data_IF_576483177121
#
_entry.id   IF_576483177121
#
_cell.length_a   1.000
_cell.length_b   1.000
_cell.length_c   1.000
_cell.angle_alpha   90.00
_cell.angle_beta   90.00
_cell.angle_gamma   90.00
#
_symmetry.space_group_name_H-M   'P 1'
#
loop_
_entity.id
_entity.type
_entity.pdbx_description
1 polymer ?
#
# COMPACT_ATOMS: atom_id res chain seq x y z
N UNK A 1 18.94 42.65 9.24
CA UNK A 1 18.85 42.09 8.02
C UNK A 1 17.96 40.48 8.63
N UNK A 2 16.71 40.13 7.92
CA UNK A 2 16.13 38.64 7.96
C UNK A 2 16.80 38.00 7.11
N UNK A 3 18.41 37.77 7.45
CA UNK A 3 19.50 36.86 6.68
C UNK A 3 18.46 35.17 6.22
N UNK A 4 17.69 34.21 6.86
CA UNK A 4 17.25 33.95 6.27
C UNK A 4 16.28 34.00 5.08
N UNK A 5 15.24 35.06 5.34
CA UNK A 5 14.82 36.04 4.13
C UNK A 5 15.33 35.85 2.93
N UNK A 6 16.71 36.50 3.19
CA UNK A 6 17.59 36.84 2.26
C UNK A 6 18.04 35.93 1.73
N UNK A 7 18.52 34.90 2.23
CA UNK A 7 18.74 33.55 1.89
C UNK A 7 17.89 32.93 0.66
N UNK A 8 16.77 32.85 1.31
CA UNK A 8 15.49 32.22 0.75
C UNK A 8 15.05 32.80 -0.28
N UNK A 9 15.10 34.27 -0.59
CA UNK A 9 14.94 35.24 -1.73
C UNK A 9 16.53 34.82 -2.81
N UNK A 10 17.75 34.75 -2.63
CA UNK A 10 18.45 33.99 -3.15
C UNK A 10 18.63 32.97 -4.21
N UNK A 11 17.87 32.05 -2.88
CA UNK A 11 17.44 30.60 -3.90
C UNK A 11 16.31 30.37 -4.79
N UNK A 12 15.26 31.37 -4.65
CA UNK A 12 14.64 31.80 -5.89
C UNK A 12 15.07 32.60 -6.65
N UNK A 13 15.88 33.22 -6.78
CA UNK A 13 16.52 34.07 -8.19
C UNK A 13 17.25 33.47 -8.51
N UNK A 14 17.43 32.26 -8.36
CA UNK A 14 18.50 30.99 -8.67
C UNK A 14 16.96 30.06 -9.66
N UNK A 15 16.15 30.55 -9.06
CA UNK A 15 14.98 29.61 -10.53
C UNK A 15 15.23 29.36 -11.79
N UNK A 16 15.03 28.74 -12.42
CA UNK A 16 15.09 28.62 -13.57
C UNK A 16 14.14 27.91 -14.58
N UNK A 17 13.67 28.17 -15.84
CA UNK A 17 12.45 27.34 -16.42
C UNK A 17 12.97 26.16 -16.24
N UNK A 18 14.04 25.69 -16.29
CA UNK A 18 14.58 24.14 -16.30
C UNK A 18 15.21 23.63 -14.78
N UNK A 19 13.85 23.00 -14.28
CA UNK A 19 13.76 22.85 -12.84
C UNK A 19 15.20 22.12 -12.34
N UNK A 20 15.31 21.23 -13.42
CA UNK A 20 17.18 20.54 -13.10
C UNK A 20 18.24 21.73 -12.88
N UNK A 21 18.22 22.46 -13.96
CA UNK A 21 19.25 23.46 -13.40
C UNK A 21 18.81 24.61 -12.89
N UNK A 22 17.83 25.08 -12.29
CA UNK A 22 17.63 25.56 -11.27
C UNK A 22 17.94 24.95 -9.65
N UNK A 23 17.98 23.85 -9.83
CA UNK A 23 18.47 23.01 -8.60
C UNK A 23 20.15 22.80 -8.32
N UNK A 24 20.71 22.63 -9.97
CA UNK A 24 22.01 22.37 -10.04
C UNK A 24 22.74 23.97 -9.70
N UNK A 25 22.12 25.05 -9.70
CA UNK A 25 22.78 26.01 -9.43
C UNK A 25 22.28 26.57 -8.10
N UNK A 26 21.32 26.07 -7.57
CA UNK A 26 20.94 26.20 -6.06
C UNK A 26 22.30 25.51 -4.94
N UNK A 27 21.89 23.95 -5.53
CA UNK A 27 23.32 23.53 -4.97
C UNK A 27 24.66 23.84 -4.89
N UNK A 28 25.16 24.60 -5.72
CA UNK A 28 26.47 25.20 -6.20
C UNK A 28 26.14 26.49 -5.62
N UNK A 29 25.55 27.27 -5.25
CA UNK A 29 25.41 28.22 -4.51
C UNK A 29 25.41 28.40 -2.98
N UNK A 30 24.88 27.20 -2.55
CA UNK A 30 24.52 26.39 -0.95
C UNK A 30 26.31 26.04 -0.99
N UNK A 31 27.24 25.13 -1.88
CA UNK A 31 28.23 24.90 -1.36
C UNK A 31 29.53 26.16 -1.57
N UNK A 32 28.77 26.94 -2.23
CA UNK A 32 29.99 28.41 -2.27
C UNK A 32 29.22 29.26 -0.90
N UNK A 33 28.91 28.89 0.19
CA UNK A 33 27.83 29.69 0.76
C UNK A 33 29.00 29.72 1.94
N UNK A 34 30.29 30.50 1.87
CA UNK A 34 30.93 30.68 3.49
C UNK A 34 29.93 31.88 4.50
N UNK A 35 29.58 30.94 5.40
CA UNK A 35 28.41 31.39 6.80
C UNK A 35 29.95 32.37 7.92
N UNK A 36 29.49 33.27 7.77
CA UNK A 36 30.13 33.61 8.90
C UNK A 36 28.83 33.67 9.65
N UNK A 37 29.39 32.50 10.26
CA UNK A 37 28.85 32.44 11.83
C UNK A 37 28.21 33.34 12.80
N UNK A 38 28.83 34.13 12.98
CA UNK A 38 29.30 34.80 14.43
C UNK A 38 27.97 36.30 13.74
N UNK A 39 27.56 36.33 12.87
CA UNK A 39 26.90 37.45 12.22
C UNK A 39 25.39 37.09 12.33
N UNK A 40 25.01 35.45 12.43
CA UNK A 40 23.74 34.62 12.60
C UNK A 40 23.18 34.09 13.67
N UNK A 41 23.79 34.51 14.73
CA UNK A 41 23.73 34.54 16.59
C UNK A 41 21.89 34.95 16.52
N UNK A 42 22.06 36.20 16.10
CA UNK A 42 20.70 36.78 16.55
C UNK A 42 19.12 36.40 15.88
N UNK A 43 19.41 35.65 14.73
CA UNK A 43 18.01 35.39 13.83
C UNK A 43 17.19 34.32 14.06
N UNK A 44 15.93 34.33 14.34
CA UNK A 44 15.54 33.30 15.49
C UNK A 44 14.37 32.79 14.70
N UNK A 45 14.11 33.20 13.74
CA UNK A 45 12.90 32.96 12.75
C UNK A 45 13.31 31.76 11.38
N UNK A 46 13.41 30.30 11.16
CA UNK A 46 14.26 29.87 10.51
C UNK A 46 12.99 29.52 9.63
N UNK A 47 11.94 29.37 9.76
CA UNK A 47 10.71 28.76 8.52
C UNK A 47 11.01 30.01 7.06
N UNK A 48 11.53 30.46 6.45
CA UNK A 48 12.42 31.08 5.36
C UNK A 48 12.54 29.79 4.52
N UNK A 49 13.44 28.93 5.42
CA UNK A 49 14.26 27.76 5.09
C UNK A 49 12.80 26.71 4.37
N UNK A 50 11.90 26.26 5.13
CA UNK A 50 11.25 25.32 4.98
C UNK A 50 10.49 25.15 3.11
N UNK A 51 10.79 25.94 2.11
CA UNK A 51 10.17 25.64 1.32
C UNK A 51 11.48 24.82 0.38
N UNK A 52 12.60 25.09 0.95
CA UNK A 52 13.73 24.34 0.60
C UNK A 52 14.09 22.73 0.93
N UNK A 53 13.55 22.47 2.23
CA UNK A 53 13.83 21.03 3.02
C UNK A 53 12.56 20.67 2.82
N UNK A 54 11.43 21.26 2.73
CA UNK A 54 9.89 20.35 2.86
C UNK A 54 9.97 19.35 1.48
N UNK A 55 9.71 17.98 1.62
CA UNK A 55 9.22 17.28 0.67
C UNK A 55 7.64 17.60 0.42
N UNK A 56 8.06 18.16 -0.96
CA UNK A 56 6.60 18.77 -1.60
C UNK A 56 6.39 17.66 -2.70
N UNK A 57 5.16 17.50 -2.88
CA UNK A 57 4.94 16.68 -4.64
C UNK A 57 6.25 16.77 -5.48
N UNK A 58 6.44 18.08 -5.68
CA UNK A 58 7.52 18.36 -6.72
C UNK A 58 8.99 17.57 -7.03
N UNK A 59 9.06 17.19 -5.40
CA UNK A 59 10.50 16.19 -5.01
C UNK A 59 10.11 14.62 -5.54
N UNK A 60 9.06 14.38 -5.62
CA UNK A 60 8.54 12.77 -6.39
C UNK A 60 8.49 13.02 -7.74
N UNK A 61 8.94 11.59 -8.61
CA UNK A 61 8.66 11.53 -10.37
C UNK A 61 6.76 10.90 -9.64
N UNK A 62 5.99 11.86 -9.90
CA UNK A 62 4.83 11.60 -9.74
C UNK A 62 4.67 10.95 -11.24
N UNK A 63 4.64 9.40 -11.67
CA UNK A 63 4.04 8.69 -12.47
C UNK A 63 5.07 9.17 -13.58
N UNK A 64 6.10 7.45 -14.05
CA UNK A 64 6.32 7.53 -15.28
C UNK A 64 6.27 5.91 -15.41
N UNK A 65 4.63 5.39 -15.32
CA UNK A 65 4.41 3.98 -15.72
C UNK A 65 5.60 3.63 -16.95
N UNK A 66 6.10 4.62 -17.49
CA UNK A 66 7.16 3.97 -18.85
C UNK A 66 8.39 3.79 -17.93
N UNK A 67 9.10 4.67 -16.87
CA UNK A 67 10.49 3.75 -16.61
C UNK A 67 10.39 2.52 -15.66
N UNK A 68 8.98 2.66 -14.96
CA UNK A 68 8.76 1.39 -14.61
C UNK A 68 8.91 0.10 -15.59
N UNK A 69 8.15 0.29 -16.66
CA UNK A 69 7.72 -0.77 -17.73
C UNK A 69 9.09 -1.26 -18.67
N UNK A 70 10.77 -0.51 -18.41
CA UNK A 70 11.92 -1.03 -18.72
C UNK A 70 12.52 -1.72 -17.59
N UNK A 71 12.60 -1.19 -16.49
CA UNK A 71 12.87 -2.01 -15.19
C UNK A 71 12.41 -3.75 -15.39
N UNK A 72 11.12 -3.41 -15.26
CA UNK A 72 9.86 -4.45 -15.12
C UNK A 72 10.46 -5.59 -16.06
N UNK A 73 10.76 -5.24 -17.80
CA UNK A 73 10.57 -6.35 -18.48
C UNK A 73 12.64 -7.04 -18.14
N UNK A 74 13.19 -6.54 -17.29
CA UNK A 74 14.75 -6.81 -17.06
C UNK A 74 15.05 -7.34 -15.84
N UNK A 75 14.17 -6.98 -14.76
CA UNK A 75 13.92 -7.78 -13.28
C UNK A 75 13.10 -7.55 -12.44
N UNK A 76 12.72 -9.00 -11.72
CA UNK A 76 11.62 -8.83 -11.28
C UNK A 76 11.92 -9.26 -9.67
N UNK A 77 12.85 -8.14 -9.52
CA UNK A 77 13.34 -8.32 -7.58
C UNK A 77 11.52 -7.36 -7.16
N UNK A 78 11.02 -7.82 -6.30
CA UNK A 78 10.06 -6.62 -5.68
C UNK A 78 10.31 -6.37 -4.72
N UNK A 79 11.10 -4.82 -5.19
CA UNK A 79 11.63 -4.36 -4.06
C UNK A 79 10.39 -3.17 -4.52
N UNK A 80 9.77 -2.65 -3.25
CA UNK A 80 8.80 -1.62 -3.32
C UNK A 80 8.05 -0.72 -4.52
N UNK A 81 7.23 -0.37 -4.82
CA UNK A 81 6.91 0.83 -5.51
C UNK A 81 7.69 2.26 -5.58
N UNK A 82 8.82 2.55 -6.07
CA UNK A 82 9.52 2.99 -4.99
C UNK A 82 9.02 4.84 -5.68
N UNK A 83 8.84 5.38 -4.86
CA UNK A 83 8.17 6.64 -5.15
C UNK A 83 9.87 7.46 -5.35
N UNK A 84 10.26 7.59 -6.86
CA UNK A 84 11.42 7.97 -6.97
C UNK A 84 11.62 9.52 -6.81
N UNK A 85 12.59 9.68 -6.04
CA UNK A 85 12.80 10.88 -4.90
C UNK A 85 13.79 11.73 -6.15
N UNK A 86 13.39 12.67 -6.68
CA UNK A 86 14.44 13.37 -7.58
C UNK A 86 15.85 13.67 -6.76
N UNK A 87 16.90 13.37 -7.10
CA UNK A 87 18.25 13.31 -5.86
C UNK A 87 18.73 14.53 -5.97
N UNK A 88 18.17 15.59 -6.75
CA UNK A 88 18.52 16.77 -6.59
C UNK A 88 17.90 17.66 -5.62
N UNK A 89 16.80 17.61 -5.11
CA UNK A 89 16.01 18.41 -4.23
C UNK A 89 16.61 17.54 -2.58
N UNK A 90 16.20 16.24 -2.99
CA UNK A 90 17.49 16.03 -1.41
C UNK A 90 18.85 16.31 -1.19
N UNK A 91 19.55 16.39 -2.36
CA UNK A 91 20.86 16.92 -1.70
C UNK A 91 20.89 17.88 -1.62
N UNK A 92 19.70 19.23 -2.28
CA UNK A 92 19.54 21.00 -1.83
C UNK A 92 19.27 20.57 -0.08
N UNK A 93 18.30 19.76 0.25
CA UNK A 93 17.67 19.55 1.53
C UNK A 93 18.91 19.32 2.72
N UNK A 94 19.80 18.42 2.34
CA UNK A 94 20.88 18.12 2.77
C UNK A 94 21.51 18.74 3.33
N UNK A 95 22.10 19.16 2.00
CA UNK A 95 23.06 21.12 2.43
C UNK A 95 22.78 21.77 3.09
N UNK A 96 21.44 22.40 2.80
CA UNK A 96 20.88 23.30 3.79
C UNK A 96 20.96 22.79 5.42
N UNK A 97 20.57 21.78 5.27
CA UNK A 97 20.62 20.79 6.78
C UNK A 97 21.67 21.20 7.49
N UNK A 98 22.99 20.54 6.40
CA UNK A 98 24.58 20.30 7.45
C UNK A 98 24.95 21.61 7.31
N UNK A 99 24.77 23.18 6.38
CA UNK A 99 25.15 24.05 6.77
C UNK A 99 24.88 24.67 7.88
N UNK A 100 23.57 24.58 8.35
CA UNK A 100 22.96 25.10 9.55
C UNK A 100 22.30 24.38 10.42
N UNK A 101 23.33 23.05 10.48
CA UNK A 101 22.77 22.24 11.48
C UNK A 101 23.16 23.04 12.98
N UNK A 102 24.07 23.21 13.23
CA UNK A 102 23.91 24.26 14.81
C UNK A 102 22.63 24.93 15.13
N UNK A 103 22.79 25.64 14.04
CA UNK A 103 21.33 26.99 14.35
C UNK A 103 20.27 26.37 14.16
N UNK A 104 19.98 25.18 13.58
CA UNK A 104 18.63 24.02 13.73
C UNK A 104 18.69 23.85 15.56
N UNK A 105 19.48 22.97 16.00
CA UNK A 105 19.41 22.90 17.19
C UNK A 105 19.40 23.40 18.01
N UNK A 106 20.27 25.28 17.75
CA UNK A 106 20.25 25.84 18.41
C UNK A 106 18.20 26.59 18.61
N UNK A 107 17.94 26.63 18.00
CA UNK A 107 17.04 27.82 17.69
C UNK A 107 15.73 26.79 16.88
N UNK A 108 15.45 25.70 16.84
CA UNK A 108 14.47 25.16 16.35
C UNK A 108 13.28 24.78 17.93
N UNK A 109 14.31 25.10 18.94
CA UNK A 109 13.50 24.40 20.59
C UNK A 109 12.17 25.46 20.98
N UNK A 110 12.39 26.89 19.75
CA UNK A 110 11.68 28.08 20.02
C UNK A 110 10.17 27.24 19.20
N UNK A 111 9.22 27.70 20.15
CA UNK A 111 7.73 27.14 19.42
C UNK A 111 7.77 27.72 18.13
N UNK A 112 8.10 29.17 17.32
CA UNK A 112 8.02 29.49 16.24
C UNK A 112 8.51 28.69 15.07
N UNK A 113 9.32 27.72 15.46
CA UNK A 113 10.18 27.14 14.57
C UNK A 113 10.02 25.07 14.30
N UNK A 114 8.99 25.48 15.00
CA UNK A 114 8.69 23.77 15.27
C UNK A 114 7.86 23.18 14.25
N UNK A 115 7.61 24.02 13.24
CA UNK A 115 7.16 23.33 11.58
C UNK A 115 8.26 22.68 10.86
N UNK A 116 9.76 23.56 11.57
CA UNK A 116 10.93 22.67 10.88
C UNK A 116 10.87 21.59 11.38
N UNK A 117 10.94 21.21 13.46
CA UNK A 117 11.10 20.09 13.34
C UNK A 117 9.96 18.94 13.11
N UNK A 118 8.33 19.50 12.70
CA UNK A 118 7.64 18.65 11.88
C UNK A 118 8.06 18.28 10.96
N UNK A 119 8.57 19.07 9.77
CA UNK A 119 8.97 18.36 8.37
C UNK A 119 10.73 17.96 8.53
N UNK A 120 11.40 17.72 9.82
CA UNK A 120 12.38 16.97 10.52
C UNK A 120 12.52 15.57 10.74
N UNK A 121 11.30 15.31 11.29
CA UNK A 121 10.53 14.68 11.66
C UNK A 121 9.90 13.36 10.09
N UNK A 122 9.37 14.30 9.32
CA UNK A 122 8.85 13.88 8.24
C UNK A 122 10.00 13.01 7.32
N UNK A 123 10.56 14.11 7.29
CA UNK A 123 12.12 13.44 6.58
C UNK A 123 12.95 12.33 7.05
N UNK A 124 12.78 12.08 8.40
CA UNK A 124 13.31 10.50 8.54
C UNK A 124 12.84 9.43 7.78
N UNK A 125 11.58 9.47 7.18
CA UNK A 125 10.81 8.38 6.52
C UNK A 125 11.20 8.86 4.59
N UNK A 126 12.47 9.39 4.50
CA UNK A 126 12.52 9.13 3.22
C UNK A 126 14.03 7.80 3.20
N UNK A 127 13.75 7.26 2.20
CA UNK A 127 14.52 6.12 1.90
C UNK A 127 16.08 6.72 1.70
N UNK A 128 16.70 7.64 1.22
CA UNK A 128 18.05 8.23 0.75
C UNK A 128 18.43 8.18 2.24
N UNK A 129 19.60 7.67 2.48
CA UNK A 129 20.35 7.48 3.69
C UNK A 129 20.79 8.87 4.15
N UNK A 130 20.98 9.86 3.30
CA UNK A 130 21.85 10.89 3.63
C UNK A 130 21.17 12.00 4.69
N UNK A 131 19.60 12.23 3.71
CA UNK A 131 19.29 12.87 4.41
C UNK A 131 18.38 12.68 5.89
N UNK A 132 18.27 11.04 5.48
CA UNK A 132 17.50 10.37 6.42
C UNK A 132 18.31 10.40 8.13
N UNK A 133 19.53 10.06 7.63
CA UNK A 133 20.19 10.16 8.95
C UNK A 133 20.78 11.39 9.61
N UNK A 134 20.66 12.12 8.67
CA UNK A 134 20.66 13.68 9.43
C UNK A 134 19.43 14.84 9.84
N UNK A 135 18.24 14.45 9.41
CA UNK A 135 17.29 14.47 9.90
C UNK A 135 16.77 14.16 11.37
N UNK A 136 16.85 11.75 11.11
CA UNK A 136 17.11 11.90 12.38
C UNK A 136 17.75 12.29 13.74
N UNK A 137 19.06 12.57 13.02
CA UNK A 137 20.24 12.98 14.47
C UNK A 137 19.64 14.32 14.63
N UNK A 138 19.15 15.47 13.48
CA UNK A 138 18.86 16.74 14.01
C UNK A 138 17.32 16.58 15.30
N UNK A 139 16.20 15.85 14.05
CA UNK A 139 15.25 15.42 15.16
C UNK A 139 15.23 14.68 16.43
N UNK A 140 16.29 14.26 16.75
CA UNK A 140 16.13 13.46 18.08
C UNK A 140 17.18 14.07 19.37
N UNK A 141 18.32 15.17 18.15
CA UNK A 141 19.05 16.35 19.41
C UNK A 141 17.81 17.61 19.92
N UNK A 142 16.78 18.02 19.02
CA UNK A 142 15.99 18.90 19.21
C UNK A 142 14.81 18.42 20.23
N UNK A 143 14.57 17.27 20.16
CA UNK A 143 13.77 16.95 21.16
C UNK A 143 14.02 16.59 22.29
N UNK A 144 14.95 16.25 22.62
CA UNK A 144 15.90 16.27 23.53
C UNK A 144 15.53 17.55 24.55
N UNK A 145 15.62 19.27 23.84
CA UNK A 145 15.37 20.11 24.38
C UNK A 145 14.07 20.61 24.36
N UNK A 146 13.06 20.13 23.59
CA UNK A 146 11.24 20.23 23.21
C UNK A 146 11.03 19.99 24.26
N UNK A 147 10.03 20.45 25.25
CA UNK A 147 9.07 19.85 25.78
C UNK A 147 8.06 19.33 24.84
N UNK A 148 8.49 17.45 24.81
CA UNK A 148 7.55 16.40 24.16
C UNK A 148 5.93 16.67 23.79
N UNK A 149 5.31 17.09 25.31
CA UNK A 149 3.91 17.49 25.42
C UNK A 149 3.15 18.53 24.80
N UNK A 150 3.91 19.51 24.74
CA UNK A 150 3.83 21.03 24.16
C UNK A 150 4.12 20.62 22.55
N UNK A 151 4.99 20.34 22.40
CA UNK A 151 4.92 19.96 20.73
C UNK A 151 3.76 19.02 20.24
N UNK A 152 3.68 18.05 20.52
CA UNK A 152 2.76 17.24 20.43
C UNK A 152 1.20 17.86 20.18
N UNK A 153 1.00 18.51 21.43
CA UNK A 153 -0.13 19.59 20.99
C UNK A 153 -0.11 20.52 20.06
N UNK A 154 0.35 20.91 19.84
CA UNK A 154 0.91 21.93 18.89
C UNK A 154 0.64 21.22 17.47
N UNK A 155 1.71 20.15 17.06
CA UNK A 155 1.19 19.00 16.28
C UNK A 155 -0.39 18.57 15.76
N UNK A 156 -1.10 18.69 16.78
CA UNK A 156 -2.70 17.94 16.78
C UNK A 156 -3.38 19.89 16.88
N UNK A 157 -3.08 20.41 17.16
CA UNK A 157 -3.67 21.52 16.81
C UNK A 157 -3.51 22.58 16.22
N UNK A 158 -2.37 22.58 15.84
CA UNK A 158 -2.22 23.90 14.76
C UNK A 158 -1.34 23.90 13.67
N UNK A 159 -0.72 21.88 13.63
CA UNK A 159 -0.45 21.89 12.28
C UNK A 159 -1.53 20.54 11.42
N UNK A 160 -2.07 19.82 12.35
CA UNK A 160 -2.57 18.95 11.75
C UNK A 160 -4.15 19.16 11.06
N UNK A 161 -4.43 20.01 12.58
CA UNK A 161 -6.17 20.66 11.96
C UNK A 161 -5.86 21.69 10.94
N UNK A 162 -4.65 22.24 10.63
CA UNK A 162 -4.93 23.28 9.53
C UNK A 162 -4.72 22.53 8.43
N UNK A 163 -4.38 21.47 8.17
CA UNK A 163 -3.80 20.54 7.15
C UNK A 163 -5.10 19.78 6.73
N UNK A 164 -5.83 19.60 7.80
CA UNK A 164 -6.82 18.30 7.45
C UNK A 164 -7.97 18.99 7.64
N UNK A 165 -8.62 19.96 8.39
CA UNK A 165 -10.06 20.49 8.57
C UNK A 165 -10.78 20.97 7.51
N UNK A 166 -10.13 21.07 6.72
CA UNK A 166 -11.75 22.00 6.14
C UNK A 166 -11.60 21.51 3.71
N UNK A 167 -11.56 20.18 3.84
CA UNK A 167 -11.53 19.62 2.42
C UNK A 167 -12.88 18.80 2.11
N UNK A 168 -13.49 19.04 1.51
CA UNK A 168 -15.70 18.82 1.85
C UNK A 168 -15.57 16.91 1.44
N UNK A 169 -13.94 16.04 1.23
CA UNK A 169 -14.37 14.95 1.66
C UNK A 169 -15.14 13.81 2.44
N UNK A 170 -14.50 14.37 4.17
CA UNK A 170 -15.31 13.81 4.87
C UNK A 170 -16.24 14.71 5.82
N UNK A 171 -17.12 14.09 5.99
CA UNK A 171 -18.30 14.88 6.98
C UNK A 171 -17.54 15.12 8.38
N UNK A 172 -18.32 15.27 9.23
CA UNK A 172 -17.72 16.21 10.93
C UNK A 172 -17.38 14.57 11.23
N UNK A 173 -18.15 13.99 11.03
CA UNK A 173 -17.96 12.14 11.68
C UNK A 173 -17.10 11.68 10.95
N UNK A 174 -16.37 11.80 9.93
CA UNK A 174 -14.77 11.14 9.16
C UNK A 174 -15.82 10.32 8.10
N UNK A 175 -16.85 10.07 7.79
CA UNK A 175 -17.25 9.60 6.73
C UNK A 175 -17.56 10.18 5.13
N UNK A 176 -17.14 8.91 4.43
CA UNK A 176 -16.93 9.58 2.67
C UNK A 176 -18.13 10.26 2.55
N UNK A 177 -18.15 11.02 1.83
CA UNK A 177 -19.53 11.89 1.29
C UNK A 177 -19.70 10.10 -0.14
N UNK A 178 -20.73 9.32 0.31
CA UNK A 178 -21.31 8.24 -0.25
C UNK A 178 -21.52 8.73 -1.63
N UNK A 179 -21.41 9.52 -2.82
CA UNK A 179 -21.25 9.58 -4.43
C UNK A 179 -19.96 10.29 -5.16
N UNK A 180 -19.70 9.28 -5.86
CA UNK A 180 -18.98 9.73 -7.03
C UNK A 180 -20.16 9.78 -7.95
N UNK A 181 -20.91 10.59 -7.74
CA UNK A 181 -22.00 10.82 -8.98
C UNK A 181 -21.11 12.42 -9.31
N UNK A 182 -21.36 12.44 -10.75
CA UNK A 182 -21.29 13.30 -11.47
C UNK A 182 -23.17 14.10 -11.74
N UNK A 183 -23.33 14.97 -11.21
CA UNK A 183 -24.00 16.06 -12.22
C UNK A 183 -23.72 17.69 -11.74
N UNK A 184 -23.62 18.12 -12.72
CA UNK A 184 -23.69 19.86 -12.75
C UNK A 184 -23.01 20.88 -12.30
N UNK A 185 -22.37 20.87 -11.18
CA UNK A 185 -21.58 22.22 -10.32
C UNK A 185 -20.05 21.60 -9.74
N UNK A 186 -19.23 21.13 -10.70
CA UNK A 186 -18.25 21.22 -10.21
C UNK A 186 -17.67 22.78 -10.35
N UNK A 187 -17.81 23.54 -8.85
CA UNK A 187 -17.12 24.85 -8.61
C UNK A 187 -15.80 24.06 -8.98
N UNK A 188 -14.52 24.73 -9.87
CA UNK A 188 -13.32 24.31 -10.53
C UNK A 188 -12.77 24.83 -9.47
N UNK A 189 -12.88 24.76 -7.96
CA UNK A 189 -12.22 24.88 -6.92
C UNK A 189 -12.03 23.97 -5.93
N UNK A 190 -13.69 22.90 -6.09
CA UNK A 190 -13.37 21.75 -5.06
C UNK A 190 -12.80 20.81 -6.22
N UNK A 191 -12.96 20.17 -7.25
CA UNK A 191 -11.56 19.41 -8.35
C UNK A 191 -10.29 19.67 -7.86
N UNK A 192 -9.82 21.15 -7.93
CA UNK A 192 -8.71 21.59 -7.51
C UNK A 192 -7.94 20.91 -5.83
N UNK A 193 -9.04 21.21 -5.29
CA UNK A 193 -8.94 21.27 -3.72
C UNK A 193 -8.61 19.78 -3.55
N UNK A 194 -9.72 18.57 -4.10
CA UNK A 194 -9.68 17.15 -4.42
C UNK A 194 -8.48 17.14 -5.05
N UNK A 195 -7.92 17.12 -5.84
CA UNK A 195 -6.89 16.79 -6.78
C UNK A 195 -5.08 17.31 -6.03
N UNK A 196 -5.22 18.20 -5.77
CA UNK A 196 -4.08 19.31 -5.01
C UNK A 196 -4.23 19.53 -3.52
N UNK A 197 -4.79 18.38 -2.47
CA UNK A 197 -4.95 18.83 -1.11
C UNK A 197 -3.76 19.66 -0.63
N UNK A 198 -4.03 20.37 0.33
CA UNK A 198 -2.95 21.55 1.40
C UNK A 198 -1.85 20.61 1.61
N UNK A 199 -2.28 19.35 2.33
CA UNK A 199 -1.52 18.77 2.90
C UNK A 199 0.07 18.23 2.20
N UNK A 200 -0.22 18.00 0.92
CA UNK A 200 0.69 17.34 0.18
C UNK A 200 1.57 18.17 -0.53
N UNK A 201 0.96 19.80 -0.46
CA UNK A 201 1.28 21.05 -1.07
C UNK A 201 2.64 21.26 0.32
N UNK A 202 2.20 20.82 1.62
CA UNK A 202 3.50 21.76 2.83
C UNK A 202 4.27 20.46 2.88
N UNK A 203 3.20 19.64 3.12
CA UNK A 203 4.57 18.19 3.16
C UNK A 203 3.64 17.07 2.83
N UNK A 204 4.28 16.45 1.67
CA UNK A 204 4.33 15.35 0.82
C UNK A 204 4.32 14.02 1.93
N UNK A 205 5.24 13.92 3.09
CA UNK A 205 5.57 12.84 3.64
C UNK A 205 5.08 13.29 5.08
N UNK A 206 3.93 14.07 5.38
CA UNK A 206 2.75 13.85 6.58
C UNK A 206 2.64 12.94 7.48
N UNK A 207 2.09 11.41 6.23
CA UNK A 207 2.52 10.35 6.86
C UNK A 207 3.23 9.64 7.98
N UNK A 208 4.40 10.04 7.79
CA UNK A 208 6.12 9.72 8.86
C UNK A 208 5.54 10.61 10.01
N UNK A 209 4.97 11.86 9.64
CA UNK A 209 5.00 12.89 10.83
C UNK A 209 3.90 12.21 11.75
N UNK A 210 2.33 11.77 11.16
CA UNK A 210 1.51 11.28 11.66
C UNK A 210 1.64 9.50 12.49
N UNK A 211 2.65 8.87 11.67
CA UNK A 211 3.13 7.61 12.36
C UNK A 211 3.96 8.30 13.63
N UNK A 212 4.54 8.64 13.84
CA UNK A 212 5.84 9.14 14.88
C UNK A 212 4.48 9.81 15.96
N UNK A 213 3.69 10.77 15.25
CA UNK A 213 2.37 11.01 16.22
C UNK A 213 1.85 10.01 16.94
N UNK A 214 1.63 8.88 16.69
CA UNK A 214 0.93 7.64 17.02
C UNK A 214 1.73 6.79 17.46
N UNK A 215 2.92 7.25 17.47
CA UNK A 215 4.40 6.00 18.01
C UNK A 215 4.63 6.67 19.54
N UNK A 216 4.29 8.22 19.80
CA UNK A 216 4.43 8.74 20.79
C UNK A 216 3.24 8.81 21.68
N UNK A 217 2.10 7.84 21.56
CA UNK A 217 0.91 7.87 22.29
C UNK A 217 0.44 6.44 23.39
N UNK A 218 0.39 6.69 24.82
CA UNK A 218 -0.34 5.53 24.80
C UNK A 218 -1.29 5.18 24.46
N UNK A 219 -2.11 4.15 24.40
CA UNK A 219 -3.68 3.83 24.10
C UNK A 219 -4.65 4.96 24.70
N UNK A 220 -4.99 5.32 26.10
CA UNK A 220 -5.36 6.32 26.55
C UNK A 220 -5.23 7.82 26.34
N UNK A 221 -3.87 8.02 26.04
CA UNK A 221 -3.90 8.92 25.34
C UNK A 221 -4.21 9.13 23.44
N UNK A 222 -4.11 8.17 22.79
CA UNK A 222 -4.87 8.41 21.76
C UNK A 222 -6.37 8.48 21.48
N UNK A 223 -6.89 7.61 22.72
CA UNK A 223 -8.85 8.17 22.71
C UNK A 223 -8.85 9.25 23.42
N UNK A 224 -7.93 10.05 23.84
CA UNK A 224 -8.63 11.55 24.47
C UNK A 224 -7.88 12.09 23.09
N UNK A 225 -7.18 12.06 22.58
CA UNK A 225 -6.96 13.11 20.67
C UNK A 225 -7.26 12.76 19.77
N UNK A 226 -8.33 11.22 19.85
CA UNK A 226 -8.57 10.69 19.04
C UNK A 226 -9.55 11.34 17.47
N UNK A 227 -10.01 12.00 17.67
CA UNK A 227 -11.05 13.19 16.98
C UNK A 227 -10.03 13.84 15.99
N UNK A 228 -8.99 14.08 16.83
CA UNK A 228 -7.65 14.96 15.84
C UNK A 228 -6.96 14.71 15.27
N UNK A 229 -6.87 13.31 15.67
CA UNK A 229 -5.75 11.77 14.55
C UNK A 229 -6.41 11.50 13.56
N UNK A 230 -7.76 10.81 13.78
CA UNK A 230 -8.33 10.31 13.04
C UNK A 230 -8.77 10.40 11.75
N UNK A 231 -9.16 12.00 11.44
CA UNK A 231 -9.54 12.52 9.90
C UNK A 231 -8.46 12.58 9.13
N UNK A 232 -7.07 12.77 10.06
CA UNK A 232 -6.07 12.82 9.18
C UNK A 232 -5.53 11.19 8.19
N UNK A 233 -5.70 10.15 9.35
CA UNK A 233 -5.62 8.95 9.25
C UNK A 233 -6.73 8.41 7.91
N UNK A 234 -7.68 8.94 8.20
CA UNK A 234 -9.04 8.34 6.96
C UNK A 234 -8.50 9.13 5.70
N UNK A 235 -7.97 10.87 6.00
CA UNK A 235 -7.75 11.22 4.83
C UNK A 235 -6.75 10.36 3.59
N UNK A 236 -5.64 10.00 4.49
CA UNK A 236 -4.47 9.50 3.68
C UNK A 236 -5.12 8.23 3.19
N UNK A 237 -5.62 7.67 4.16
CA UNK A 237 -6.20 5.90 3.56
C UNK A 237 -6.99 6.01 2.49
N UNK A 238 -7.93 7.27 2.09
CA UNK A 238 -8.92 7.81 1.42
C UNK A 238 -8.24 8.83 0.07
N UNK A 239 -6.77 8.53 -0.06
CA UNK A 239 -6.05 9.53 -1.06
C UNK A 239 -6.05 8.73 -2.61
N UNK A 240 -6.32 9.61 -3.57
CA UNK A 240 -5.70 9.05 -4.97
C UNK A 240 -4.87 8.64 -5.22
N UNK A 241 -3.50 8.77 -4.88
CA UNK A 241 -2.35 8.01 -5.08
C UNK A 241 -1.83 6.54 -4.40
N UNK A 242 -1.88 5.41 -4.63
CA UNK A 242 -1.78 4.02 -4.57
C UNK A 242 -0.36 4.17 -3.40
N UNK A 243 0.24 4.67 -3.70
CA UNK A 243 1.60 4.31 -2.89
C UNK A 243 1.36 5.55 -1.15
N UNK A 244 0.24 6.37 -1.39
CA UNK A 244 -0.33 7.38 -0.08
C UNK A 244 -1.68 6.34 0.85
N UNK A 245 -1.78 5.59 -0.36
CA UNK A 245 -3.36 4.75 0.66
C UNK A 245 -2.81 3.09 1.37
N UNK A 246 -1.18 2.98 0.79
CA UNK A 246 -0.23 1.87 1.47
C UNK A 246 -0.06 2.78 2.74
N UNK A 247 0.48 3.93 2.33
CA UNK A 247 0.97 4.27 4.10
C UNK A 247 -0.29 5.02 4.68
N UNK A 248 -1.82 4.64 4.18
CA UNK A 248 -3.01 5.06 5.15
C UNK A 248 -3.03 3.60 5.74
N UNK A 249 -3.11 1.95 5.38
CA UNK A 249 -3.23 1.30 5.82
C UNK A 249 -2.12 1.01 6.96
N UNK A 250 -0.75 1.20 6.21
CA UNK A 250 -0.18 0.95 7.76
C UNK A 250 -0.14 2.15 9.23
N UNK A 251 -0.52 3.71 8.84
CA UNK A 251 -1.39 4.27 9.95
C UNK A 251 -2.62 3.48 10.61
N UNK A 252 -3.25 2.87 9.87
CA UNK A 252 -3.98 2.01 10.28
C UNK A 252 -3.56 0.57 11.33
N UNK A 253 -2.83 0.17 10.56
CA UNK A 253 -2.28 -1.09 11.54
C UNK A 253 -1.39 -0.54 12.86
N UNK A 254 -0.88 0.88 12.51
CA UNK A 254 -0.24 0.87 13.80
C UNK A 254 -1.16 1.77 14.88
N UNK A 255 -2.52 2.08 14.60
CA UNK A 255 -3.46 2.35 15.03
C UNK A 255 -4.03 1.10 16.13
N UNK A 256 -4.48 0.05 15.39
CA UNK A 256 -5.04 -1.40 16.00
C UNK A 256 -4.19 -1.90 16.55
N UNK A 257 -2.72 -1.36 16.55
CA UNK A 257 -1.42 -2.07 17.57
C UNK A 257 -1.68 -1.43 19.14
N UNK A 258 -1.83 0.00 18.96
CA UNK A 258 -2.25 0.94 20.23
C UNK A 258 -3.70 0.89 20.88
N UNK A 259 -4.24 0.64 20.09
CA UNK A 259 -6.20 1.08 20.35
C UNK A 259 -6.90 -0.44 20.92
N UNK A 260 -7.60 0.12 21.57
CA UNK A 260 -8.48 -1.67 21.94
C UNK A 260 -9.41 -1.70 21.02
N UNK A 261 -9.77 -2.88 20.74
CA UNK A 261 -10.95 -3.50 19.54
C UNK A 261 -11.99 -2.46 20.32
N UNK A 262 -12.33 -2.91 21.39
CA UNK A 262 -14.00 -2.16 21.65
C UNK A 262 -13.92 -1.00 21.77
N UNK A 263 -12.91 0.01 21.81
CA UNK A 263 -12.78 1.92 21.36
C UNK A 263 -13.44 1.80 20.08
N UNK A 264 -12.27 0.82 19.04
CA UNK A 264 -12.68 0.71 17.49
C UNK A 264 -14.06 0.63 17.14
N UNK A 265 -14.57 -0.26 18.09
CA UNK A 265 -16.22 -1.08 17.73
C UNK A 265 -17.46 0.88 18.62
N UNK A 266 -16.85 0.96 19.61
CA UNK A 266 -17.86 2.19 19.99
C UNK A 266 -17.60 3.26 19.19
N UNK A 267 -16.41 3.94 18.71
CA UNK A 267 -16.49 5.16 17.78
C UNK A 267 -17.35 5.06 16.67
N UNK A 268 -17.58 3.53 16.08
CA UNK A 268 -18.08 3.22 14.94
C UNK A 268 -17.24 3.18 13.55
N UNK A 269 -15.33 3.65 13.84
CA UNK A 269 -14.74 3.61 12.94
C UNK A 269 -14.10 2.22 12.42
N UNK A 270 -14.20 1.29 12.96
CA UNK A 270 -14.46 -0.74 12.16
C UNK A 270 -14.59 -0.30 11.48
N UNK A 271 -16.14 -0.46 11.42
CA UNK A 271 -17.08 -0.90 10.06
C UNK A 271 -16.46 0.43 8.93
N UNK A 272 -16.11 1.79 9.52
CA UNK A 272 -15.83 2.92 7.49
C UNK A 272 -14.12 2.32 7.46
N UNK A 273 -13.27 1.51 8.56
CA UNK A 273 -12.60 0.71 7.69
C UNK A 273 -12.44 -0.29 7.26
N UNK A 274 -13.48 -0.63 7.89
CA UNK A 274 -13.63 -2.43 6.59
C UNK A 274 -14.14 -1.91 5.63
N UNK A 275 -14.71 -1.11 4.96
CA UNK A 275 -15.62 -0.09 4.14
C UNK A 275 -14.60 0.22 3.11
N UNK A 276 -13.67 1.15 3.85
CA UNK A 276 -12.59 1.99 2.59
C UNK A 276 -11.42 0.55 2.72
N UNK A 277 -11.16 -0.54 3.13
CA UNK A 277 -10.36 -1.27 2.85
C UNK A 277 -10.93 -2.09 1.68
N UNK A 278 -11.93 -2.52 1.65
CA UNK A 278 -12.44 -2.99 0.55
C UNK A 278 -12.60 -2.81 -0.50
N UNK A 279 -12.48 -1.47 -0.79
CA UNK A 279 -12.98 -0.92 -1.70
C UNK A 279 -11.24 -1.25 -2.56
N UNK A 280 -10.17 -1.16 -1.96
CA UNK A 280 -8.98 -1.54 -2.79
C UNK A 280 -8.94 -3.11 -3.57
N UNK A 281 -10.19 -3.87 -3.22
CA UNK A 281 -10.02 -4.24 -4.54
C UNK A 281 -10.60 -4.03 -5.64
N UNK A 282 -11.49 -3.11 -5.49
CA UNK A 282 -11.66 -2.77 -6.89
C UNK A 282 -10.11 -2.05 -7.56
N UNK A 283 -8.70 -1.72 -7.33
CA UNK A 283 -7.79 -0.97 -7.42
C UNK A 283 -7.03 -2.06 -8.46
N UNK A 284 -7.91 -2.42 -9.62
CA UNK A 284 -7.44 -3.51 -10.82
C UNK A 284 -6.57 -3.09 -11.90
N UNK A 285 -5.78 -3.43 -12.98
CA UNK A 285 -5.73 -2.96 -14.06
C UNK A 285 -6.97 -2.85 -15.06
N UNK A 286 -6.93 -1.88 -15.95
CA UNK A 286 -5.50 -1.46 -16.50
C UNK A 286 -5.94 -0.07 -15.98
N UNK A 287 -6.74 0.41 -15.14
CA UNK A 287 -6.89 1.78 -14.06
C UNK A 287 -5.55 1.61 -13.19
N UNK A 288 -4.85 0.63 -12.81
CA UNK A 288 -3.67 0.91 -11.92
C UNK A 288 -2.55 -0.85 -12.67
N UNK A 289 -1.48 -0.75 -11.98
CA UNK A 289 -0.74 -1.99 -12.50
C UNK A 289 -0.65 -2.94 -11.75
N UNK A 290 -0.59 -3.69 -12.65
CA UNK A 290 -0.61 -5.72 -11.75
C UNK A 290 -0.05 -5.20 -9.78
N UNK A 291 1.06 -4.96 -10.28
CA UNK A 291 2.07 -4.85 -8.97
C UNK A 291 1.39 -4.20 -7.78
N UNK A 292 0.50 -2.90 -8.21
CA UNK A 292 -0.03 -1.95 -7.30
C UNK A 292 -1.37 -2.86 -6.73
N UNK A 293 -1.52 -3.21 -7.61
CA UNK A 293 -3.19 -3.81 -7.37
C UNK A 293 -2.87 -5.11 -5.80
N UNK A 294 -1.40 -5.91 -6.96
CA UNK A 294 -1.68 -7.10 -5.62
C UNK A 294 -1.12 -6.67 -4.29
N UNK A 295 -0.11 -5.22 -4.35
CA UNK A 295 0.30 -4.79 -2.86
C UNK A 295 -0.82 -4.20 -2.18
N UNK A 296 -1.73 -3.18 -3.03
CA UNK A 296 -3.12 -3.26 -2.06
C UNK A 296 -3.91 -4.27 -1.50
N UNK A 297 -4.41 -5.13 -2.79
CA UNK A 297 -5.39 -5.87 -2.24
C UNK A 297 -4.58 -6.85 -0.51
N UNK A 298 -3.08 -7.17 -0.83
CA UNK A 298 -2.57 -8.27 0.44
C UNK A 298 -2.55 -7.30 1.22
N UNK A 299 -2.03 -5.65 1.39
CA UNK A 299 -1.98 -5.33 2.73
C UNK A 299 -3.24 -4.77 3.18
N UNK A 300 -4.34 -4.31 2.58
CA UNK A 300 -5.65 -4.20 2.69
C UNK A 300 -6.34 -5.58 3.48
N UNK A 301 -6.38 -7.01 2.80
CA UNK A 301 -6.47 -7.91 3.79
C UNK A 301 -6.08 -8.46 4.83
N UNK A 302 -4.47 -8.02 4.91
CA UNK A 302 -3.50 -8.37 6.19
C UNK A 302 -4.46 -7.49 7.32
N UNK A 303 -4.81 -5.99 7.07
CA UNK A 303 -5.52 -5.25 8.05
C UNK A 303 -6.96 -5.51 8.32
N UNK A 304 -7.31 -5.98 7.20
CA UNK A 304 -8.90 -6.57 7.56
C UNK A 304 -9.04 -8.34 8.32
N UNK A 305 -8.28 -8.66 8.04
CA UNK A 305 -8.02 -9.87 9.01
C UNK A 305 -7.77 -9.89 10.25
N UNK A 306 -6.44 -8.70 10.48
CA UNK A 306 -6.64 -8.30 12.09
C UNK A 306 -7.64 -7.39 12.66
N UNK A 307 -8.55 -6.90 11.70
CA UNK A 307 -9.41 -6.27 12.48
C UNK A 307 -10.76 -7.42 12.82
N UNK A 308 -10.60 -8.37 12.39
CA UNK A 308 -11.69 -9.30 12.39
C UNK A 308 -11.23 -10.81 12.71
N UNK A 309 -10.62 -11.17 14.04
CA UNK A 309 -9.96 -12.51 14.10
C UNK A 309 -10.66 -13.75 13.70
N UNK A 310 -11.97 -13.64 13.92
CA UNK A 310 -13.07 -14.83 14.18
C UNK A 310 -14.11 -14.33 14.00
N UNK A 311 -14.90 -13.44 13.70
CA UNK A 311 -15.61 -13.03 13.12
C UNK A 311 -16.62 -13.10 11.91
N UNK A 312 -16.50 -14.40 11.87
CA UNK A 312 -17.86 -15.29 10.67
C UNK A 312 -18.36 -14.04 9.73
N UNK A 313 -19.12 -13.34 10.02
CA UNK A 313 -20.23 -11.86 9.34
C UNK A 313 -18.99 -11.07 8.76
N UNK A 314 -18.38 -11.05 9.46
CA UNK A 314 -17.26 -10.03 8.70
C UNK A 314 -16.03 -10.35 7.69
N UNK A 315 -16.11 -12.29 7.99
CA UNK A 315 -15.01 -12.70 7.07
C UNK A 315 -15.83 -12.54 5.60
N UNK A 316 -16.85 -13.44 6.23
CA UNK A 316 -18.03 -13.23 5.08
C UNK A 316 -17.63 -12.50 4.06
N UNK A 317 -17.53 -11.14 4.62
CA UNK A 317 -18.12 -9.96 4.09
C UNK A 317 -16.80 -9.56 3.61
N UNK A 318 -15.83 -10.31 3.69
CA UNK A 318 -14.25 -10.17 2.36
C UNK A 318 -14.22 -11.08 1.56
N UNK A 319 -14.58 -12.33 1.83
CA UNK A 319 -15.04 -13.07 0.43
C UNK A 319 -15.82 -12.72 -0.68
N UNK A 320 -17.24 -12.52 0.10
CA UNK A 320 -18.21 -11.81 -1.23
C UNK A 320 -18.13 -10.08 -1.71
N UNK A 321 -17.51 -9.06 -0.81
CA UNK A 321 -17.43 -7.65 -1.39
C UNK A 321 -15.81 -7.70 -1.74
N UNK A 322 -15.04 -7.90 -1.38
CA UNK A 322 -13.32 -8.28 -1.64
C UNK A 322 -13.08 -9.58 -2.61
N UNK A 323 -12.62 -10.43 -2.16
CA UNK A 323 -11.97 -11.49 -2.93
C UNK A 323 -12.78 -12.02 -4.01
N UNK A 324 -14.37 -11.65 -4.12
CA UNK A 324 -14.90 -12.20 -4.98
C UNK A 324 -15.17 -11.07 -6.15
N UNK A 325 -14.98 -10.00 -5.80
CA UNK A 325 -15.27 -8.67 -6.98
C UNK A 325 -13.81 -9.00 -8.04
N UNK A 326 -12.35 -9.59 -7.33
CA UNK A 326 -11.18 -9.75 -8.12
C UNK A 326 -11.73 -10.54 -9.11
N UNK A 327 -12.34 -11.78 -8.86
CA UNK A 327 -12.87 -12.97 -10.03
C UNK A 327 -13.85 -12.55 -11.32
N UNK A 328 -14.44 -11.58 -10.81
CA UNK A 328 -15.57 -10.67 -11.72
C UNK A 328 -14.79 -9.58 -12.59
N UNK A 329 -13.54 -8.98 -12.66
CA UNK A 329 -12.94 -8.20 -12.75
C UNK A 329 -11.20 -8.10 -13.35
N UNK A 330 -10.45 -9.48 -12.38
CA UNK A 330 -9.47 -9.43 -12.63
C UNK A 330 -9.27 -10.92 -12.96
N UNK A 331 -10.42 -11.32 -13.83
CA UNK A 331 -9.71 -13.19 -14.33
C UNK A 331 -8.23 -12.49 -15.47
N UNK A 332 -8.16 -12.00 -16.64
CA UNK A 332 -7.05 -12.00 -17.28
C UNK A 332 -5.93 -11.26 -16.45
N UNK A 333 -5.52 -11.56 -15.23
CA UNK A 333 -4.42 -10.76 -14.15
C UNK A 333 -3.78 -11.98 -13.05
N UNK A 334 -3.15 -12.93 -13.79
CA UNK A 334 -3.26 -14.12 -12.90
C UNK A 334 -2.12 -13.65 -11.72
N UNK A 335 -1.38 -12.79 -11.76
CA UNK A 335 -0.68 -12.45 -10.41
C UNK A 335 -1.81 -12.24 -9.38
N UNK A 336 -2.71 -11.41 -9.76
CA UNK A 336 -3.95 -10.96 -8.83
C UNK A 336 -4.61 -12.08 -8.43
N UNK A 337 -5.42 -13.11 -9.41
CA UNK A 337 -5.43 -14.14 -9.33
C UNK A 337 -5.00 -14.44 -7.98
N UNK A 338 -3.57 -14.86 -7.85
CA UNK A 338 -2.69 -15.68 -6.92
C UNK A 338 -2.63 -15.11 -5.66
N UNK A 339 -2.98 -13.62 -5.72
CA UNK A 339 -2.88 -13.06 -4.41
C UNK A 339 -4.74 -13.07 -4.02
N UNK A 340 -6.06 -13.07 -4.55
CA UNK A 340 -6.73 -13.55 -4.15
C UNK A 340 -6.91 -14.87 -3.47
N UNK A 341 -6.42 -16.00 -4.17
CA UNK A 341 -6.05 -17.82 -3.65
C UNK A 341 -5.60 -17.70 -2.47
N UNK A 342 -4.44 -17.09 -2.42
CA UNK A 342 -3.40 -16.99 -1.26
C UNK A 342 -4.04 -16.21 0.08
N UNK A 343 -5.10 -15.43 0.00
CA UNK A 343 -6.12 -15.19 1.00
C UNK A 343 -7.23 -15.75 1.01
N UNK A 344 -7.68 -16.61 0.04
CA UNK A 344 -8.88 -17.79 0.36
C UNK A 344 -8.37 -18.49 1.13
N UNK A 345 -7.08 -19.05 1.20
CA UNK A 345 -6.10 -20.19 2.32
C UNK A 345 -6.12 -19.48 3.31
N UNK A 346 -6.18 -18.20 3.68
CA UNK A 346 -6.60 -17.48 4.88
C UNK A 346 -7.70 -17.88 5.46
N UNK A 347 -8.18 -17.76 4.68
CA UNK A 347 -10.09 -17.72 5.57
C UNK A 347 -10.52 -18.88 5.43
N UNK A 348 -10.02 -19.72 4.73
CA UNK A 348 -10.29 -21.46 4.54
C UNK A 348 -10.00 -21.83 6.17
N UNK A 349 -8.74 -21.51 6.69
CA UNK A 349 -8.10 -21.98 7.99
C UNK A 349 -8.82 -21.30 8.54
N UNK A 350 -9.42 -19.71 8.62
CA UNK A 350 -10.11 -18.87 10.02
C UNK A 350 -11.60 -19.33 9.58
N UNK A 351 -12.22 -19.46 8.65
CA UNK A 351 -13.73 -19.59 8.58
C UNK A 351 -13.90 -21.11 8.97
N UNK A 352 -13.01 -22.34 9.05
CA UNK A 352 -13.74 -23.89 8.56
C UNK A 352 -14.76 -24.40 7.95
N UNK A 353 -15.61 -24.57 8.64
CA UNK A 353 -16.99 -25.08 8.24
C UNK A 353 -17.76 -24.01 7.64
N UNK A 354 -17.46 -23.02 8.38
CA UNK A 354 -18.22 -21.75 7.65
C UNK A 354 -17.55 -21.10 5.79
N UNK A 355 -16.82 -21.87 5.75
CA UNK A 355 -16.13 -21.34 4.76
C UNK A 355 -16.74 -22.91 3.88
N UNK A 356 -17.40 -23.52 3.80
CA UNK A 356 -18.28 -24.40 2.73
C UNK A 356 -19.39 -23.82 1.69
N UNK A 357 -20.20 -22.19 2.06
CA UNK A 357 -20.89 -22.24 1.18
C UNK A 357 -19.95 -21.40 -0.14
N UNK A 358 -18.95 -20.85 -0.01
CA UNK A 358 -17.73 -20.41 -0.79
C UNK A 358 -17.31 -21.67 -1.58
N UNK A 359 -16.86 -22.39 -1.24
CA UNK A 359 -16.46 -24.05 -1.78
C UNK A 359 -16.55 -23.96 -3.07
N UNK A 360 -17.87 -24.30 -3.57
CA UNK A 360 -18.37 -24.42 -5.04
C UNK A 360 -17.83 -23.53 -6.27
N UNK A 361 -18.53 -22.35 -5.82
CA UNK A 361 -17.29 -20.68 -6.48
C UNK A 361 -15.88 -21.22 -6.39
N UNK A 362 -14.80 -21.45 -5.20
CA UNK A 362 -13.98 -21.56 -5.70
C UNK A 362 -13.15 -22.19 -6.24
N UNK A 363 -13.54 -23.43 -6.43
CA UNK A 363 -13.66 -25.09 -7.41
C UNK A 363 -13.78 -24.31 -8.85
N UNK A 364 -14.94 -23.90 -9.21
CA UNK A 364 -15.28 -23.16 -10.34
C UNK A 364 -14.62 -22.31 -10.86
N UNK A 365 -13.95 -21.43 -10.17
CA UNK A 365 -13.00 -20.39 -10.54
C UNK A 365 -11.53 -20.95 -10.50
N UNK A 366 -11.13 -21.97 -9.78
CA UNK A 366 -9.77 -22.78 -10.18
C UNK A 366 -10.06 -23.45 -11.16
N UNK A 367 -11.01 -24.16 -11.48
CA UNK A 367 -10.95 -24.62 -12.44
C UNK A 367 -11.03 -24.15 -13.68
N UNK A 368 -11.25 -23.05 -13.73
CA UNK A 368 -11.48 -21.85 -15.00
C UNK A 368 -10.11 -21.33 -15.48
N UNK A 369 -9.52 -20.92 -14.24
CA UNK A 369 -8.15 -20.70 -14.21
C UNK A 369 -6.95 -21.69 -15.06
N UNK A 370 -7.33 -22.88 -14.73
CA UNK A 370 -6.04 -23.54 -14.88
C UNK A 370 -6.29 -24.54 -16.18
N UNK A 371 -7.54 -24.20 -16.52
CA UNK A 371 -7.96 -24.24 -18.10
C UNK A 371 -7.72 -23.29 -19.16
N UNK A 372 -7.08 -21.91 -18.68
CA UNK A 372 -6.93 -20.82 -18.92
C UNK A 372 -5.60 -21.23 -19.84
N UNK A 373 -5.36 -21.08 -21.06
CA UNK A 373 -4.06 -21.54 -22.01
C UNK A 373 -3.03 -20.48 -21.86
N UNK A 374 -3.12 -19.18 -21.09
CA UNK A 374 -2.40 -17.94 -20.94
C UNK A 374 -1.68 -18.26 -19.42
N UNK A 375 -2.08 -18.85 -18.45
CA UNK A 375 -1.84 -19.64 -17.29
C UNK A 375 -0.45 -20.12 -17.49
N UNK A 376 -0.42 -21.25 -18.41
CA UNK A 376 0.80 -22.18 -18.64
C UNK A 376 1.73 -21.54 -19.50
N UNK A 377 2.45 -20.08 -19.93
CA UNK A 377 3.21 -19.06 -20.38
C UNK A 377 3.85 -18.43 -18.83
N UNK A 378 3.42 -18.87 -17.59
CA UNK A 378 3.74 -18.96 -16.88
C UNK A 378 3.65 -19.82 -15.44
N UNK A 379 4.75 -20.59 -15.74
CA UNK A 379 4.73 -22.18 -14.95
C UNK A 379 4.61 -21.92 -13.22
N UNK A 380 5.14 -21.19 -12.69
CA UNK A 380 5.30 -21.19 -11.37
C UNK A 380 3.37 -20.64 -10.51
N UNK A 381 3.13 -19.87 -11.86
CA UNK A 381 1.53 -19.81 -11.51
C UNK A 381 0.52 -20.41 -11.41
N UNK A 382 1.03 -21.77 -12.58
CA UNK A 382 0.08 -22.71 -12.87
C UNK A 382 0.65 -23.91 -11.70
N UNK A 383 2.16 -23.74 -11.17
CA UNK A 383 2.34 -24.69 -9.64
C UNK A 383 1.16 -24.27 -8.95
N UNK A 384 1.55 -23.18 -8.81
CA UNK A 384 0.38 -22.48 -7.64
C UNK A 384 -0.73 -22.66 -7.18
N UNK A 385 -1.26 -22.38 -8.58
CA UNK A 385 -3.09 -23.18 -9.21
C UNK A 385 -3.27 -24.52 -8.19
N UNK A 386 -2.40 -25.15 -9.01
CA UNK A 386 -2.55 -26.54 -8.64
C UNK A 386 -2.04 -27.07 -7.48
N UNK A 387 -1.24 -26.53 -6.78
CA UNK A 387 -1.31 -26.98 -4.91
C UNK A 387 -2.25 -26.21 -4.10
N UNK A 388 -2.60 -25.01 -4.61
CA UNK A 388 -3.99 -24.56 -3.71
C UNK A 388 -5.10 -25.59 -3.92
N UNK A 389 -5.44 -26.09 -5.62
CA UNK A 389 -6.35 -26.76 -5.68
C UNK A 389 -6.28 -28.16 -4.37
N UNK A 390 -5.10 -28.85 -4.92
CA UNK A 390 -4.56 -29.90 -4.05
C UNK A 390 -5.18 -29.54 -2.37
N UNK A 391 -5.07 -29.14 -1.84
CA UNK A 391 -5.09 -28.30 -0.76
C UNK A 391 -6.45 -28.12 -0.26
N UNK A 392 -7.11 -27.80 -1.25
CA UNK A 392 -8.54 -27.82 -1.09
C UNK A 392 -9.18 -29.09 -1.45
N UNK A 393 -8.64 -29.51 -1.85
CA UNK A 393 -9.84 -30.91 -2.04
C UNK A 393 -9.10 -31.66 -1.04
N UNK A 394 -7.87 -31.96 -0.05
CA UNK A 394 -7.37 -32.62 0.69
C UNK A 394 -8.16 -31.74 1.93
N UNK A 395 -8.89 -30.70 2.08
CA UNK A 395 -9.65 -30.24 3.26
C UNK A 395 -10.91 -30.59 3.07
N UNK A 396 -11.51 -31.01 1.73
CA UNK A 396 -12.78 -30.97 1.65
C UNK A 396 -13.16 -32.13 0.56
N UNK A 397 -12.20 -33.38 0.89
CA UNK A 397 -12.33 -34.52 -0.09
C UNK A 397 -13.39 -34.88 -0.34
N UNK A 398 -14.32 -34.67 0.65
CA UNK A 398 -15.80 -35.69 0.86
C UNK A 398 -17.06 -34.62 -0.41
N UNK A 399 -15.90 -33.69 -0.83
CA UNK A 399 -16.76 -32.99 -1.84
C UNK A 399 -16.45 -33.27 -2.93
N UNK A 400 -15.67 -34.06 -3.52
CA UNK A 400 -14.77 -33.99 -4.73
C UNK A 400 -15.40 -34.70 -5.40
N UNK A 401 -16.82 -36.09 -4.85
CA UNK A 401 -17.68 -37.01 -5.35
C UNK A 401 -18.49 -35.69 -6.08
N UNK A 402 -19.37 -34.82 -5.65
CA UNK A 402 -19.98 -33.20 -6.50
C UNK A 402 -19.19 -32.89 -7.54
N UNK A 403 -18.34 -32.66 -7.49
CA UNK A 403 -17.28 -31.81 -8.46
C UNK A 403 -16.53 -33.10 -9.58
N UNK A 404 -16.36 -33.85 -9.18
CA UNK A 404 -15.52 -34.92 -10.03
C UNK A 404 -15.96 -34.53 -11.56
N UNK A 405 -16.59 -34.75 -12.21
CA UNK A 405 -16.69 -34.43 -13.84
C UNK A 405 -16.11 -32.73 -13.71
N UNK A 406 -16.32 -31.73 -13.50
CA UNK A 406 -15.61 -30.25 -13.77
C UNK A 406 -14.15 -30.15 -13.40
N UNK A 407 -13.65 -30.95 -12.47
CA UNK A 407 -12.38 -31.26 -11.75
C UNK A 407 -12.10 -31.87 -12.52
N UNK A 408 -11.94 -33.45 -13.33
CA UNK A 408 -11.67 -34.30 -14.62
C UNK A 408 -11.39 -33.25 -15.74
N UNK A 409 -12.60 -32.66 -15.94
CA UNK A 409 -12.02 -32.45 -17.47
C UNK A 409 -11.08 -30.74 -17.54
N UNK A 410 -11.27 -30.31 -16.01
CA UNK A 410 -10.20 -28.99 -16.14
C UNK A 410 -8.79 -29.66 -16.00
N UNK A 411 -8.13 -30.65 -15.02
CA UNK A 411 -7.13 -30.99 -15.25
C UNK A 411 -6.60 -31.88 -16.52
N UNK A 412 -7.31 -32.54 -17.67
CA UNK A 412 -7.22 -32.64 -18.78
C UNK A 412 -7.20 -31.79 -19.94
N UNK A 413 -7.53 -30.55 -19.84
CA UNK A 413 -7.45 -29.48 -20.63
C UNK A 413 -6.33 -28.82 -20.47
N UNK A 414 -6.16 -28.81 -18.93
CA UNK A 414 -4.97 -28.14 -18.28
C UNK A 414 -3.54 -28.60 -18.59
N UNK A 415 -3.71 -30.30 -18.86
CA UNK A 415 -2.80 -31.10 -19.32
C UNK A 415 -2.39 -31.10 -20.11
N UNK A 416 -3.69 -31.02 -21.45
CA UNK A 416 -3.30 -30.96 -23.17
C UNK A 416 -2.53 -29.75 -23.11
N UNK A 417 -3.06 -28.03 -22.27
CA UNK A 417 -2.69 -27.19 -22.89
C UNK A 417 -1.16 -27.53 -22.21
N UNK A 418 -0.79 -27.44 -21.37
CA UNK A 418 0.57 -27.75 -20.69
C UNK A 418 1.83 -28.51 -21.74
N UNK A 419 1.19 -29.93 -22.61
CA UNK A 419 1.68 -30.54 -23.41
C UNK A 419 2.38 -29.49 -24.64
N UNK A 420 1.34 -28.92 -25.27
CA UNK A 420 1.18 -27.89 -26.29
C UNK A 420 2.34 -26.56 -25.97
N UNK A 421 2.89 -26.13 -24.65
CA UNK A 421 3.69 -25.17 -24.62
C UNK A 421 5.17 -26.29 -24.31
N UNK A 422 5.55 -27.06 -24.46
CA UNK A 422 7.17 -27.98 -24.31
C UNK A 422 8.19 -27.03 -23.46
N UNK A 423 7.31 -26.95 -22.18
CA UNK A 423 7.69 -26.10 -21.19
C UNK A 423 9.04 -26.73 -20.24
N UNK A 424 10.12 -26.99 -20.38
CA UNK A 424 11.28 -27.75 -19.24
C UNK A 424 11.37 -27.21 -18.30
N UNK A 425 11.06 -26.53 -17.96
CA UNK A 425 11.28 -25.43 -16.62
C UNK A 425 9.74 -25.63 -15.84
N UNK A 426 10.27 -26.38 -14.68
CA UNK A 426 9.51 -26.76 -14.08
C UNK A 426 8.16 -28.27 -13.99
N UNK A 427 8.25 -28.71 -15.17
CA UNK A 427 7.83 -29.99 -15.39
C UNK A 427 7.78 -31.12 -14.51
N UNK A 428 8.56 -31.29 -13.79
CA UNK A 428 8.29 -32.60 -12.91
C UNK A 428 7.24 -31.97 -11.82
N UNK A 429 7.69 -30.75 -11.38
CA UNK A 429 6.57 -30.35 -10.41
C UNK A 429 5.25 -29.85 -10.87
N UNK A 430 4.87 -30.18 -12.31
CA UNK A 430 3.94 -29.52 -12.56
C UNK A 430 2.62 -31.25 -12.78
N UNK A 431 3.55 -32.18 -13.55
CA UNK A 431 3.10 -33.45 -13.22
C UNK A 431 3.01 -34.05 -12.13
N UNK A 432 3.89 -33.68 -11.42
CA UNK A 432 3.68 -34.20 -9.72
C UNK A 432 2.33 -33.98 -8.88
N UNK A 433 2.14 -32.31 -9.31
CA UNK A 433 1.00 -31.89 -8.91
C UNK A 433 -0.36 -32.72 -9.31
N UNK A 434 -0.28 -32.76 -10.78
CA UNK A 434 -1.43 -33.22 -11.62
C UNK A 434 -1.48 -34.63 -11.57
N UNK A 435 -0.57 -35.57 -11.05
CA UNK A 435 -0.61 -36.76 -10.28
C UNK A 435 -1.29 -37.07 -9.27
N UNK A 436 -0.71 -36.13 -8.55
CA UNK A 436 -1.68 -36.23 -7.04
C UNK A 436 -3.05 -35.76 -6.85
N UNK A 437 -3.05 -35.11 -7.73
CA UNK A 437 -4.90 -34.53 -7.97
C UNK A 437 -5.36 -35.63 -8.64
N UNK A 438 -4.86 -36.28 -9.74
CA UNK A 438 -6.06 -37.15 -10.17
C UNK A 438 -6.11 -37.92 -9.17
N UNK A 439 -5.08 -38.86 -8.36
CA UNK A 439 -4.84 -39.73 -6.99
C UNK A 439 -5.83 -39.43 -6.26
N UNK A 440 -5.78 -38.29 -5.59
CA UNK A 440 -6.69 -37.24 -4.87
C UNK A 440 -8.50 -37.73 -5.28
N UNK A 441 -9.01 -37.38 -6.63
CA UNK A 441 -10.16 -37.74 -7.30
C UNK A 441 -10.01 -38.82 -7.38
N UNK A 442 -9.44 -40.37 -7.89
CA UNK A 442 -9.81 -41.39 -8.48
C UNK A 442 -9.61 -42.25 -6.31
N UNK A 443 -9.63 -41.36 -5.63
CA UNK A 443 -9.59 -42.40 -3.97
C UNK A 443 -11.12 -41.87 -3.58
N UNK A 444 -11.27 -40.50 -3.78
CA UNK A 444 -13.02 -39.70 -3.40
C UNK A 444 -14.17 -39.49 -4.36
N UNK A 445 -13.95 -40.68 -5.41
CA UNK A 445 -15.23 -40.55 -6.60
C UNK A 445 -16.06 -42.27 -5.73
N UNK A 446 -17.56 -41.79 -5.97
CA UNK A 446 -17.93 -43.39 -5.92
C UNK A 446 -17.50 -44.24 -7.63
N UNK A 447 -18.27 -45.52 -6.87
CA UNK A 447 -17.77 -46.71 -7.81
C UNK A 447 -18.50 -46.91 -9.11
N UNK A 448 -20.10 -46.06 -9.08
CA UNK A 448 -20.23 -45.01 -10.09
C UNK A 448 -19.81 -44.38 -10.94
N UNK A 449 -18.86 -43.53 -10.15
CA UNK A 449 -18.24 -42.45 -10.92
C UNK A 449 -16.99 -42.54 -11.44
N UNK A 450 -16.66 -43.85 -11.21
CA UNK A 450 -15.61 -44.62 -11.86
C UNK A 450 -15.40 -44.89 -13.23
N UNK A 451 -16.63 -44.66 -14.21
CA UNK A 451 -16.40 -44.80 -15.27
C UNK A 451 -15.95 -43.36 -15.95
N UNK A 452 -16.38 -42.56 -15.52
CA UNK A 452 -16.20 -41.12 -16.16
C UNK A 452 -14.68 -40.53 -15.90
N UNK A 453 -13.92 -41.30 -14.49
CA UNK A 453 -12.43 -41.03 -14.92
C UNK A 453 -12.07 -42.21 -15.40
N UNK A 454 -12.25 -43.54 -16.02
CA UNK A 454 -11.78 -43.96 -17.01
C UNK A 454 -11.73 -43.96 -18.42
N UNK A 455 -12.89 -43.17 -18.49
CA UNK A 455 -13.19 -42.55 -19.59
C UNK A 455 -11.74 -41.47 -20.08
N UNK A 456 -11.66 -41.03 -19.36
CA UNK A 456 -10.49 -39.60 -18.90
C UNK A 456 -9.44 -39.81 -19.19
N UNK A 457 -8.94 -41.36 -18.54
CA UNK A 457 -7.34 -41.82 -18.84
C UNK A 457 -6.52 -42.24 -19.76
N UNK A 458 -7.30 -42.34 -20.98
CA UNK A 458 -6.60 -42.70 -22.46
C UNK A 458 -5.94 -40.91 -22.57
N UNK A 459 -6.81 -39.88 -22.41
CA UNK A 459 -6.44 -38.58 -22.66
C UNK A 459 -5.28 -38.29 -22.14
N UNK A 460 -4.85 -38.59 -21.02
CA UNK A 460 -3.75 -38.52 -20.14
C UNK A 460 -2.45 -39.09 -20.56
N UNK A 461 -2.49 -40.09 -21.52
CA UNK A 461 -1.28 -41.23 -21.67
C UNK A 461 -0.20 -40.52 -22.46
N UNK A 462 -0.70 -38.94 -23.16
CA UNK A 462 1.16 -38.36 -23.60
C UNK A 462 1.73 -38.14 -22.21
N UNK A 463 1.27 -37.89 -21.28
CA UNK A 463 1.72 -36.93 -20.19
C UNK A 463 2.65 -37.98 -19.42
N UNK A 464 2.84 -39.46 -19.65
CA UNK A 464 3.57 -40.63 -18.83
C UNK A 464 3.63 -40.69 -17.61
N UNK A 465 2.12 -40.05 -16.98
CA UNK A 465 2.28 -40.20 -15.30
C UNK A 465 1.78 -41.76 -15.28
N UNK A 466 2.85 -42.34 -14.76
CA UNK A 466 2.13 -43.41 -13.69
C UNK A 466 1.04 -43.71 -13.32
N UNK A 467 -0.10 -43.93 -13.36
CA UNK A 467 -1.25 -44.10 -12.82
C UNK A 467 -1.88 -45.22 -11.85
#
# INVERSE_FOLDING_TARGET
MQYYKELARRLHTLQSKNEKEALEKQIDFLDKLVVEVDSLVHEQDLRPLLEFISPTESWFLLGTATIFYIKLLTHPDPESIDVVIKEAYVVRAHRILSIFQEQFIENVVKEINWEILAILISLSGIENGLVRNLSEFLSTSILSAVPRQKFLLYLLEKYQINLFHREERLTDQGRPVAFELPPDKFHSDQSKALLEPKWKTKNYLISHLIFWIIDQQSSSSIEVCWHRIIPSVLRILNDLSPNIKLQGIELVNRLLKITEREFLLYTGILKILKDDLLVFYTFIPPRFTIQTSVTLINASFATLVSLYPEENENLNSIMLNGINSVFQFAFDYPLILQAAFSQIMVLTDKMNVSYLPYLTLTLDELCRIIQNPQIIQIPSTLSFFLEILTKLLEIYSYRISAHHVELLMALVVCSRNYMRCNLQEHHNAIVQALQNLFTLIKLNITVEQLGDYNVILPLLEPLQIPL
#
